data_IF_502108516972
#
_entry.id   IF_502108516972
#
_cell.length_a   1.000
_cell.length_b   1.000
_cell.length_c   1.000
_cell.angle_alpha   90.00
_cell.angle_beta   90.00
_cell.angle_gamma   90.00
#
_symmetry.space_group_name_H-M   'P 1'
#
loop_
_entity.id
_entity.type
_entity.pdbx_description
1 polymer ?
#
# COMPACT_ATOMS: atom_id res chain seq x y z
N UNK A 1 3.30 -11.27 6.45
CA UNK A 1 3.78 -10.00 6.99
C UNK A 1 5.70 -10.60 7.20
N UNK A 2 6.66 -9.60 6.82
CA UNK A 2 8.13 -10.05 6.53
C UNK A 2 8.74 -8.51 7.27
N UNK A 3 9.95 -8.87 8.45
CA UNK A 3 10.53 -8.09 9.04
C UNK A 3 11.58 -8.13 8.43
N UNK A 4 12.66 -7.02 8.04
CA UNK A 4 14.15 -6.95 7.54
C UNK A 4 14.19 -5.85 7.79
N UNK A 5 15.84 -6.02 8.64
CA UNK A 5 16.43 -4.68 9.57
C UNK A 5 15.87 -3.99 10.54
N UNK A 6 14.50 -4.54 11.40
CA UNK A 6 13.91 -3.81 12.19
C UNK A 6 12.87 -2.99 11.05
N UNK A 7 12.51 -3.31 9.90
CA UNK A 7 11.37 -2.92 9.04
C UNK A 7 10.47 -3.87 9.23
N UNK A 8 9.12 -3.54 8.74
CA UNK A 8 7.99 -4.20 8.79
C UNK A 8 7.49 -4.13 7.17
N UNK A 9 7.48 -4.81 6.85
CA UNK A 9 7.07 -4.89 5.22
C UNK A 9 6.24 -5.74 4.93
N UNK A 10 4.43 -5.42 4.85
CA UNK A 10 3.58 -6.05 4.71
C UNK A 10 3.27 -6.09 2.97
N UNK A 11 2.67 -7.73 2.52
CA UNK A 11 2.25 -7.92 1.27
C UNK A 11 0.54 -8.41 1.42
N UNK A 12 -0.04 -7.66 0.85
CA UNK A 12 -1.61 -8.50 0.80
C UNK A 12 -1.96 -9.21 0.03
N UNK A 13 -1.11 -9.80 -0.92
CA UNK A 13 -1.78 -10.56 -2.26
C UNK A 13 -3.12 -10.11 -2.86
N UNK A 14 -3.24 -11.36 -3.60
CA UNK A 14 -5.17 -10.97 -4.06
C UNK A 14 -5.89 -11.45 -3.46
N UNK A 15 -5.37 -12.05 -2.34
CA UNK A 15 -7.11 -12.74 -1.32
C UNK A 15 -6.84 -12.23 -0.44
N UNK A 16 -6.60 -10.77 0.10
CA UNK A 16 -7.05 -10.49 1.35
C UNK A 16 -7.59 -9.25 1.37
N UNK A 17 -8.44 -9.36 2.64
CA UNK A 17 -10.15 -8.13 2.75
C UNK A 17 -9.07 -6.94 3.32
N UNK A 18 -9.92 -6.03 3.05
CA UNK A 18 -9.51 -4.52 3.82
C UNK A 18 -9.43 -4.75 5.56
N UNK A 19 -10.21 -5.18 6.39
CA UNK A 19 -9.97 -5.87 7.75
C UNK A 19 -8.86 -6.53 8.13
N UNK A 20 -8.62 -7.04 7.27
CA UNK A 20 -7.04 -7.48 7.41
C UNK A 20 -5.88 -6.24 7.69
N UNK A 21 -5.73 -5.74 6.70
CA UNK A 21 -4.71 -4.19 6.31
C UNK A 21 -5.14 -3.72 7.76
N UNK A 22 -6.61 -3.40 7.69
CA UNK A 22 -6.39 -2.08 8.63
C UNK A 22 -6.36 -2.91 10.56
N UNK A 23 -6.41 -3.90 10.31
CA UNK A 23 -5.68 -4.38 11.54
C UNK A 23 -3.67 -4.65 12.09
N UNK A 24 -3.42 -4.24 10.61
CA UNK A 24 -2.10 -4.37 10.70
C UNK A 24 -1.82 -2.69 11.08
N UNK A 25 -0.87 -2.64 12.12
CA UNK A 25 -0.53 -0.92 12.26
C UNK A 25 1.07 -0.55 12.52
N UNK A 26 1.96 0.54 12.38
CA UNK A 26 2.93 0.80 11.85
C UNK A 26 3.82 0.08 11.11
N UNK A 27 3.50 -0.36 9.92
CA UNK A 27 4.39 -0.95 8.71
C UNK A 27 4.86 0.70 7.98
N UNK A 28 6.39 0.20 7.92
CA UNK A 28 6.78 0.73 6.76
C UNK A 28 7.06 0.98 5.49
N UNK A 29 6.41 -0.50 5.26
CA UNK A 29 5.43 -0.79 3.97
C UNK A 29 4.41 -1.35 3.69
N UNK A 30 3.48 -1.32 2.72
CA UNK A 30 2.76 -2.12 2.54
C UNK A 30 2.62 -2.03 1.19
N UNK A 31 2.84 -3.36 0.32
CA UNK A 31 2.08 -3.47 -0.91
C UNK A 31 0.67 -4.04 -0.90
N UNK A 32 0.05 -3.38 -1.44
CA UNK A 32 -1.52 -3.37 -1.86
C UNK A 32 -1.98 -3.06 -3.34
N UNK A 33 -3.12 -3.89 -3.39
CA UNK A 33 -3.56 -3.58 -4.77
C UNK A 33 -4.71 -2.13 -4.37
N UNK A 34 -5.00 -1.58 -5.39
CA UNK A 34 -5.58 -0.48 -5.68
C UNK A 34 -6.96 -0.40 -5.02
N UNK A 35 -7.88 -1.70 -5.30
CA UNK A 35 -9.17 -1.93 -4.58
C UNK A 35 -9.54 -2.35 -2.92
N UNK A 36 -8.42 -2.27 -2.51
CA UNK A 36 -8.34 -2.60 -1.10
C UNK A 36 -7.80 -0.98 -0.30
N UNK A 37 -7.20 -0.41 -0.76
CA UNK A 37 -7.19 0.84 -0.50
C UNK A 37 -8.81 1.97 -0.68
N UNK A 38 -9.08 1.60 -1.62
CA UNK A 38 -10.71 1.88 -1.82
C UNK A 38 -11.58 1.69 -0.95
N UNK A 39 -11.53 0.38 -0.95
CA UNK A 39 -12.90 -0.40 0.47
C UNK A 39 -12.23 0.11 1.49
N UNK A 40 -10.64 0.56 2.33
CA UNK A 40 -10.29 0.70 3.63
C UNK A 40 -11.05 2.31 3.45
N UNK A 41 -10.86 2.90 2.63
CA UNK A 41 -11.34 5.00 2.41
C UNK A 41 -13.03 4.52 2.41
N UNK A 42 -13.69 3.63 1.74
CA UNK A 42 -15.11 3.40 1.73
C UNK A 42 -15.55 3.17 3.40
N UNK A 43 -14.48 2.38 4.07
CA UNK A 43 -14.86 2.08 5.39
C UNK A 43 -14.54 3.15 6.67
N UNK A 44 -14.42 4.08 5.53
CA UNK A 44 -14.08 5.14 6.67
C UNK A 44 -12.73 5.28 7.95
N UNK A 45 -11.60 4.15 7.06
CA UNK A 45 -10.48 3.60 8.33
C UNK A 45 -9.23 4.56 7.33
N UNK A 46 -9.07 5.00 8.45
CA UNK A 46 -7.62 6.40 7.90
C UNK A 46 -6.77 5.07 7.29
N UNK A 47 -6.07 5.40 6.33
CA UNK A 47 -4.94 4.74 6.33
C UNK A 47 -3.81 4.70 6.58
N UNK A 48 -3.54 6.16 6.34
CA UNK A 48 -2.21 6.79 6.98
C UNK A 48 -2.01 6.23 7.98
N UNK A 49 -2.64 5.75 9.00
CA UNK A 49 -2.00 5.32 10.13
C UNK A 49 -1.99 4.16 10.08
N UNK A 50 -1.64 3.06 8.86
CA UNK A 50 -1.49 2.03 8.58
C UNK A 50 0.02 1.57 8.58
N UNK A 51 0.24 2.37 7.44
CA UNK A 51 1.73 2.57 6.80
C UNK A 51 2.11 3.86 6.60
N UNK A 52 3.52 3.68 6.85
CA UNK A 52 4.42 5.21 6.51
C UNK A 52 4.39 5.22 5.19
N UNK A 53 4.04 3.94 4.23
CA UNK A 53 4.18 4.23 2.37
C UNK A 53 3.57 2.62 2.07
N UNK A 54 2.87 3.15 1.17
CA UNK A 54 2.24 2.37 0.08
C UNK A 54 2.66 2.04 -0.72
N UNK A 55 2.92 0.87 -1.35
CA UNK A 55 3.33 0.42 -2.70
C UNK A 55 2.13 -0.30 -3.82
N UNK A 56 1.58 0.44 -4.81
CA UNK A 56 0.16 0.47 -5.14
C UNK A 56 0.43 -1.21 -6.77
N UNK A 57 -0.09 -1.78 -6.54
CA UNK A 57 -0.26 -3.11 -7.33
C UNK A 57 -1.12 -3.45 -8.27
N UNK A 58 -1.05 -4.51 -8.92
CA UNK A 58 -2.15 -5.13 -9.48
C UNK A 58 -3.11 -3.19 -10.06
N UNK A 59 -2.95 -3.21 -11.29
CA UNK A 59 -3.00 -2.25 -11.93
C UNK A 59 -3.94 -2.55 -12.85
N UNK A 60 -4.84 -2.77 -13.24
CA UNK A 60 -5.39 -3.15 -14.50
C UNK A 60 -5.19 -2.67 -15.79
N UNK A 61 -5.07 -3.00 -16.97
CA UNK A 61 -4.72 -2.64 -18.12
C UNK A 61 -5.51 -0.97 -18.00
N UNK A 62 -6.56 -1.03 -18.05
CA UNK A 62 -7.45 0.41 -18.60
C UNK A 62 -7.59 1.03 -17.31
N UNK A 63 -7.06 0.69 -16.35
CA UNK A 63 -6.99 1.74 -15.38
C UNK A 63 -6.54 2.61 -15.19
N UNK A 64 -6.54 4.00 -14.91
CA UNK A 64 -6.57 5.43 -14.76
C UNK A 64 -6.18 5.86 -13.65
N UNK A 65 -5.60 5.10 -12.33
CA UNK A 65 -5.21 5.89 -11.61
C UNK A 65 -4.24 7.15 -11.03
N UNK A 66 -4.71 8.00 -11.04
CA UNK A 66 -4.80 9.43 -10.63
C UNK A 66 -4.00 9.27 -9.04
N UNK A 67 -2.83 9.97 -8.44
CA UNK A 67 -2.55 9.70 -7.15
C UNK A 67 -2.41 11.73 -7.14
N UNK A 68 -2.89 12.09 -5.60
CA UNK A 68 -2.43 13.16 -5.68
C UNK A 68 -1.03 13.90 -5.53
N UNK A 69 -0.68 14.51 -5.98
CA UNK A 69 1.25 14.32 -5.30
C UNK A 69 1.50 14.87 -4.34
N UNK A 70 0.28 15.00 -3.42
CA UNK A 70 1.17 15.73 -2.12
C UNK A 70 0.71 14.61 -1.03
N UNK A 71 0.54 13.51 -1.33
CA UNK A 71 0.11 12.41 -0.38
C UNK A 71 1.94 10.92 -1.08
N UNK A 72 2.83 11.54 -0.30
CA UNK A 72 4.21 11.31 -0.19
C UNK A 72 3.83 9.86 0.47
N UNK A 73 2.89 9.09 0.60
CA UNK A 73 2.68 7.83 1.32
C UNK A 73 2.42 7.13 0.04
N UNK A 74 2.19 7.18 -1.20
CA UNK A 74 1.39 6.83 -1.74
C UNK A 74 2.55 6.62 -3.20
N UNK A 75 2.90 5.44 -3.44
CA UNK A 75 3.31 4.84 -4.71
C UNK A 75 2.82 4.12 -5.86
N UNK A 76 2.35 4.49 -6.83
CA UNK A 76 2.29 4.09 -7.97
C UNK A 76 2.96 2.75 -8.29
N UNK A 77 2.72 1.39 -8.48
CA UNK A 77 4.09 0.29 -9.14
C UNK A 77 3.63 0.62 -10.70
N UNK A 78 3.09 0.83 -11.47
CA UNK A 78 2.68 0.94 -13.07
C UNK A 78 3.93 0.79 -14.09
N UNK A 79 4.87 0.59 -13.47
CA UNK A 79 6.72 0.52 -14.21
C UNK A 79 6.93 -0.94 -13.99
N UNK A 80 7.58 -1.54 -14.76
CA UNK A 80 8.39 -2.91 -14.35
C UNK A 80 10.05 -1.83 -14.04
N UNK A 81 10.51 -2.60 -13.21
CA UNK A 81 12.06 -2.17 -12.63
C UNK A 81 11.82 -0.54 -11.48
N UNK A 82 10.85 -0.62 -11.23
CA UNK A 82 10.36 0.69 -10.20
C UNK A 82 11.67 0.25 -8.43
N UNK A 83 11.76 1.01 -8.58
CA UNK A 83 12.51 0.47 -6.91
C UNK A 83 12.33 1.46 -6.25
N UNK A 84 11.34 0.78 -4.81
CA UNK A 84 11.22 1.54 -4.17
C UNK A 84 12.00 1.52 -2.51
N UNK A 85 12.77 2.51 -2.05
CA UNK A 85 13.57 3.08 -1.10
C UNK A 85 12.84 3.12 0.53
N UNK A 86 13.13 2.49 1.38
CA UNK A 86 12.46 2.53 2.82
C UNK A 86 13.57 3.07 3.70
N UNK A 87 13.95 4.43 4.26
CA UNK A 87 14.93 4.86 5.04
C UNK A 87 15.48 3.94 6.60
N UNK A 88 16.60 4.09 6.44
CA UNK A 88 16.95 3.07 7.80
C UNK A 88 16.39 4.19 9.02
#
# INVERSE_FOLDING_TARGET
MATWHGKKIFLSGDTTNSETIASQTDLDLAFVPIWLLMDIEEKNVDFKILSKKYAIYHIGRNDKITLDEKDFQLKLLDKQGDVITIAY
#
